data_IF_028705696459
#
_entry.id   IF_028705696459
#
_cell.length_a   1.000
_cell.length_b   1.000
_cell.length_c   1.000
_cell.angle_alpha   90.00
_cell.angle_beta   90.00
_cell.angle_gamma   90.00
#
_symmetry.space_group_name_H-M   'P 1'
#
loop_
_entity.id
_entity.type
_entity.pdbx_description
1 polymer ?
#
# COMPACT_ATOMS: atom_id res chain seq x y z
N UNK A 1 2.99 13.22 10.83
CA UNK A 1 3.65 11.85 10.43
C UNK A 1 3.14 11.21 9.74
N UNK A 2 1.74 11.05 9.14
CA UNK A 2 1.87 10.08 8.26
C UNK A 2 1.32 11.00 7.03
N UNK A 3 1.25 12.40 7.01
CA UNK A 3 2.04 12.53 5.55
C UNK A 3 3.31 13.08 5.15
N UNK A 4 4.07 13.05 6.09
CA UNK A 4 5.73 13.16 6.07
C UNK A 4 6.27 11.77 5.64
N UNK A 5 5.85 10.66 6.37
CA UNK A 5 6.09 8.91 5.73
C UNK A 5 5.53 8.77 4.38
N UNK A 6 4.14 8.89 4.35
CA UNK A 6 3.79 9.20 3.05
C UNK A 6 4.53 9.74 2.12
N UNK A 7 5.00 11.09 1.93
CA UNK A 7 5.60 12.05 1.34
C UNK A 7 6.98 11.44 0.94
N UNK A 8 7.51 10.97 2.00
CA UNK A 8 8.72 11.05 1.76
C UNK A 8 9.36 9.63 0.78
N UNK A 9 8.14 8.48 1.24
CA UNK A 9 8.65 7.04 1.00
C UNK A 9 8.16 6.72 -0.59
N UNK A 10 7.14 7.56 -1.08
CA UNK A 10 6.44 7.49 -2.32
C UNK A 10 7.75 7.96 -3.01
N UNK A 11 8.54 9.03 -2.67
CA UNK A 11 9.78 9.57 -4.40
C UNK A 11 10.47 8.32 -4.17
N UNK A 12 11.12 7.63 -3.49
CA UNK A 12 11.29 6.32 -3.97
C UNK A 12 10.92 5.31 -4.89
N UNK A 13 9.87 5.55 -5.27
CA UNK A 13 9.28 4.39 -6.52
C UNK A 13 8.74 3.15 -6.55
N UNK A 14 8.87 3.09 -5.10
CA UNK A 14 7.95 1.53 -4.49
C UNK A 14 7.09 1.60 -4.82
N UNK A 15 5.92 2.27 -4.86
CA UNK A 15 4.38 2.53 -4.73
C UNK A 15 3.90 3.51 -3.71
N UNK A 16 2.59 3.29 -3.36
CA UNK A 16 1.77 4.08 -2.21
C UNK A 16 2.41 3.47 -1.15
N UNK A 17 3.01 4.24 0.02
CA UNK A 17 3.21 3.71 1.30
C UNK A 17 1.89 4.03 2.15
N UNK A 18 1.37 3.24 2.96
CA UNK A 18 0.25 3.34 3.51
C UNK A 18 1.21 3.48 5.04
N UNK A 19 0.35 4.34 5.50
CA UNK A 19 0.19 4.26 7.41
C UNK A 19 0.07 3.53 8.57
N UNK A 20 -1.19 3.30 7.84
CA UNK A 20 -2.30 2.21 8.54
C UNK A 20 -2.45 0.95 7.66
N UNK A 21 -1.54 0.28 6.88
CA UNK A 21 -1.64 -0.54 6.25
C UNK A 21 -2.29 -1.91 6.49
N UNK A 22 -2.95 -2.09 7.80
CA UNK A 22 -3.83 -3.22 8.65
C UNK A 22 -5.67 -3.09 7.79
N UNK A 23 -6.24 -3.93 7.51
CA UNK A 23 -7.48 -3.96 6.68
C UNK A 23 -8.91 -3.47 7.81
N UNK A 24 -9.13 -2.81 7.32
CA UNK A 24 -10.40 -2.13 8.55
C UNK A 24 -11.46 -3.25 8.59
N UNK A 25 -11.80 -3.19 9.85
CA UNK A 25 -12.54 -4.35 10.61
C UNK A 25 -13.75 -4.42 10.54
N UNK A 26 -14.49 -3.74 9.48
CA UNK A 26 -15.49 -3.58 9.00
C UNK A 26 -15.97 -4.52 8.09
N UNK A 27 -14.39 -4.67 7.18
CA UNK A 27 -14.47 -5.34 6.21
C UNK A 27 -14.53 -7.18 6.07
N UNK A 28 -14.98 -7.64 5.16
CA UNK A 28 -15.77 -9.42 5.23
C UNK A 28 -14.50 -9.65 5.65
N UNK A 29 -14.17 -10.98 6.20
CA UNK A 29 -13.53 -12.06 6.77
C UNK A 29 -12.24 -12.36 6.20
N UNK A 30 -13.05 -13.02 4.65
CA UNK A 30 -12.00 -13.09 3.48
C UNK A 30 -11.19 -12.13 3.38
N UNK A 31 -11.23 -10.57 3.20
CA UNK A 31 -10.55 -9.89 2.74
C UNK A 31 -9.94 -8.98 3.88
N UNK A 32 -10.25 -9.17 4.92
CA UNK A 32 -9.41 -9.04 6.56
C UNK A 32 -7.95 -9.97 6.62
N UNK A 33 -8.39 -11.44 5.84
CA UNK A 33 -6.91 -12.64 5.90
C UNK A 33 -5.72 -12.10 5.29
N UNK A 34 -6.67 -11.34 4.04
CA UNK A 34 -5.57 -11.21 2.76
C UNK A 34 -5.30 -9.61 2.80
N UNK A 35 -5.83 -9.07 2.97
CA UNK A 35 -5.68 -7.36 2.86
C UNK A 35 -6.13 -7.17 1.67
N UNK A 36 -4.95 -5.74 1.45
CA UNK A 36 -4.90 -5.07 -0.56
C UNK A 36 -4.09 -6.47 -1.34
N UNK A 37 -5.04 -6.22 -2.48
CA UNK A 37 -4.83 -7.10 -3.65
C UNK A 37 -4.43 -6.29 -4.62
N UNK A 38 -3.98 -7.13 -5.48
CA UNK A 38 -4.25 -6.55 -7.08
C UNK A 38 -6.04 -6.85 -7.58
N UNK A 39 -6.13 -5.50 -8.17
CA UNK A 39 -7.41 -5.30 -8.78
C UNK A 39 -8.39 -4.98 -8.07
N UNK A 40 -7.80 -4.52 -6.50
CA UNK A 40 -8.28 -3.71 -5.51
C UNK A 40 -8.64 -2.23 -6.02
N UNK A 41 -9.86 -1.84 -6.18
CA UNK A 41 -10.43 -0.30 -6.54
C UNK A 41 -10.53 0.24 -5.01
N UNK A 42 -10.33 1.72 -4.89
CA UNK A 42 -10.00 2.52 -3.52
C UNK A 42 -9.61 3.51 -3.37
N UNK A 43 -9.38 4.28 -2.51
CA UNK A 43 -8.96 5.41 -2.00
C UNK A 43 -7.65 5.41 -1.12
N UNK A 44 -6.91 6.21 -0.89
CA UNK A 44 -6.09 6.54 0.26
C UNK A 44 -6.56 7.42 1.25
N UNK A 45 -6.87 6.87 2.51
CA UNK A 45 -7.73 8.37 3.19
C UNK A 45 -6.23 9.42 4.18
N UNK A 46 -6.34 10.28 4.28
CA UNK A 46 -5.69 11.45 5.20
C UNK A 46 -5.20 10.42 6.49
N UNK A 47 -5.57 9.45 6.79
CA UNK A 47 -5.08 8.92 7.92
C UNK A 47 -4.23 8.16 7.40
N UNK A 48 -4.05 7.40 6.27
CA UNK A 48 -3.25 6.54 5.70
C UNK A 48 -3.56 5.19 5.54
N UNK A 49 -4.97 5.10 5.67
CA UNK A 49 -5.48 3.84 5.32
C UNK A 49 -6.36 4.13 3.63
N UNK A 50 -5.91 2.16 3.38
CA UNK A 50 -6.50 1.95 1.99
C UNK A 50 -7.66 1.42 2.12
N UNK A 51 -8.80 2.79 2.13
CA UNK A 51 -9.92 2.42 2.05
C UNK A 51 -10.72 2.07 0.81
N UNK A 52 -10.94 0.50 0.75
CA UNK A 52 -11.92 -0.61 -0.28
C UNK A 52 -12.62 -0.15 -0.37
N UNK A 53 -13.28 -0.22 -1.87
CA UNK A 53 -14.62 0.08 -2.24
C UNK A 53 -15.18 -1.99 -2.97
N UNK A 54 -14.29 -2.37 -4.00
CA UNK A 54 -14.54 -3.59 -4.40
C UNK A 54 -13.48 -4.01 -5.42
N UNK A 55 -13.08 -5.33 -5.67
CA UNK A 55 -11.55 -5.72 -6.51
C UNK A 55 -12.38 -6.06 -8.40
N UNK A 56 -12.00 -5.69 -9.29
CA UNK A 56 -12.39 -5.87 -10.74
C UNK A 56 -12.15 -6.97 -11.10
N UNK A 57 -11.49 -8.15 -10.42
CA UNK A 57 -11.25 -9.57 -10.89
C UNK A 57 -12.24 -10.65 -10.10
N UNK A 58 -13.23 -9.86 -9.15
CA UNK A 58 -13.86 -10.35 -8.70
C UNK A 58 -15.73 -10.12 -9.32
N UNK A 59 -16.32 -11.43 -8.91
CA UNK A 59 -17.64 -11.01 -9.24
C UNK A 59 -18.53 -10.14 -8.25
N UNK A 60 -19.58 -9.67 -8.83
CA UNK A 60 -20.57 -8.92 -7.84
C UNK A 60 -20.73 -9.61 -6.78
N UNK A 61 -21.42 -10.83 -7.11
CA UNK A 61 -21.64 -11.72 -5.37
C UNK A 61 -20.56 -12.56 -5.00
N UNK A 62 -19.12 -12.05 -5.49
CA UNK A 62 -18.07 -12.71 -4.06
C UNK A 62 -17.93 -12.08 -3.20
N UNK A 63 -18.12 -12.72 -2.06
CA UNK A 63 -17.98 -12.17 -0.46
C UNK A 63 -16.87 -11.47 -0.12
N UNK A 64 -16.14 -10.69 -0.85
CA UNK A 64 -15.26 -9.93 -0.68
C UNK A 64 -16.06 -8.36 -1.45
N UNK A 65 -16.33 -8.93 -2.63
CA UNK A 65 -17.57 -7.84 -2.99
C UNK A 65 -18.93 -7.63 -2.58
N UNK A 66 -19.25 -8.76 -2.10
CA UNK A 66 -20.62 -8.36 -1.30
C UNK A 66 -21.63 -6.98 -1.93
N UNK A 67 -21.67 -7.64 -3.26
CA UNK A 67 -22.64 -6.69 -4.25
C UNK A 67 -22.36 -5.76 -4.02
N UNK A 68 -21.59 -5.01 -3.41
CA UNK A 68 -20.49 -3.28 -3.59
C UNK A 68 -20.14 -2.91 -4.48
N UNK A 69 -20.52 -3.05 -5.60
CA UNK A 69 -20.13 -2.90 -7.00
C UNK A 69 -21.10 -1.63 -8.10
N UNK A 70 -20.47 -1.27 -8.64
CA UNK A 70 -21.42 -0.91 -9.75
C UNK A 70 -22.41 -1.37 -10.11
N UNK A 71 -23.36 -0.09 -10.81
CA UNK A 71 -24.40 -1.10 -12.01
C UNK A 71 -23.99 -1.70 -13.19
N UNK A 72 -24.33 -2.23 -13.47
CA UNK A 72 -24.16 -3.36 -14.64
C UNK A 72 -22.15 -3.72 -14.80
N UNK A 73 -21.57 -4.35 -13.12
CA UNK A 73 -20.37 -4.40 -13.39
C UNK A 73 -20.46 -5.28 -13.22
N UNK A 74 -18.86 -6.26 -14.17
CA UNK A 74 -18.64 -7.42 -14.92
C UNK A 74 -16.97 -7.70 -15.12
N UNK A 75 -16.59 -8.45 -14.23
CA UNK A 75 -15.28 -8.69 -13.92
C UNK A 75 -14.51 -8.67 -14.93
N UNK A 76 -13.10 -8.54 -15.18
CA UNK A 76 -12.18 -8.39 -15.73
C UNK A 76 -11.35 -9.71 -15.71
N UNK A 77 -11.51 -10.23 -17.12
CA UNK A 77 -10.92 -11.59 -17.00
C UNK A 77 -9.27 -11.79 -16.01
N UNK A 78 -9.35 -12.36 -14.97
CA UNK A 78 -7.95 -12.15 -14.18
C UNK A 78 -6.97 -12.66 -15.12
N UNK A 79 -5.58 -12.05 -14.59
CA UNK A 79 -4.65 -11.99 -15.35
C UNK A 79 -3.99 -13.54 -15.36
N UNK A 80 -2.82 -13.91 -15.70
CA UNK A 80 -2.18 -15.04 -15.90
C UNK A 80 -1.35 -14.57 -14.33
N UNK A 81 -0.80 -16.02 -13.98
CA UNK A 81 0.19 -15.87 -12.75
C UNK A 81 1.85 -15.36 -13.25
N UNK A 82 1.83 -15.91 -14.98
CA UNK A 82 3.21 -15.26 -15.46
C UNK A 82 3.04 -13.60 -16.09
N UNK A 83 1.80 -13.30 -15.85
CA UNK A 83 1.97 -11.84 -15.93
C UNK A 83 2.65 -11.00 -14.36
N UNK A 84 2.46 -11.52 -13.48
CA UNK A 84 3.23 -11.21 -12.28
C UNK A 84 4.33 -11.28 -11.97
N UNK A 85 4.69 -10.21 -11.50
CA UNK A 85 6.65 -10.36 -11.34
C UNK A 85 6.25 -10.41 -9.43
N UNK A 86 6.88 -11.64 -8.91
CA UNK A 86 7.47 -11.60 -8.26
C UNK A 86 8.83 -11.93 -6.99
N UNK A 87 8.23 -11.00 -6.28
CA UNK A 87 10.29 -10.33 -5.68
C UNK A 87 10.05 -10.53 -3.91
N UNK A 88 11.23 -11.40 -3.74
CA UNK A 88 10.81 -11.45 -1.90
C UNK A 88 12.09 -10.32 -1.54
N UNK A 89 12.31 -10.17 -0.26
CA UNK A 89 13.01 -9.51 0.55
C UNK A 89 13.15 -10.18 1.38
N UNK A 90 14.89 -9.59 1.94
CA UNK A 90 15.50 -10.72 2.54
C UNK A 90 15.16 -9.82 4.55
N UNK A 91 14.84 -10.62 5.18
CA UNK A 91 15.33 -10.41 7.27
C UNK A 91 15.95 -9.33 7.22
N UNK A 92 15.78 -8.37 7.85
CA UNK A 92 16.51 -7.00 8.15
C UNK A 92 16.39 -6.03 7.17
N UNK A 93 16.00 -6.02 6.19
CA UNK A 93 15.68 -5.24 4.93
C UNK A 93 14.80 -3.84 5.72
N UNK A 94 15.26 -2.86 4.91
CA UNK A 94 14.16 -1.19 5.42
C UNK A 94 14.38 -0.53 4.03
N UNK A 95 13.78 0.24 3.68
CA UNK A 95 13.10 1.17 3.01
C UNK A 95 13.19 2.26 3.90
N UNK A 96 13.86 3.41 2.91
CA UNK A 96 14.41 4.79 3.50
C UNK A 96 14.80 5.68 2.64
N UNK A 97 14.60 7.19 3.29
CA UNK A 97 15.24 8.08 2.57
C UNK A 97 16.31 8.18 2.11
N UNK A 98 17.02 8.78 1.53
CA UNK A 98 18.27 8.83 0.80
C UNK A 98 19.70 9.01 2.10
N UNK A 99 18.71 10.38 2.63
CA UNK A 99 19.36 10.40 3.72
C UNK A 99 19.52 9.97 5.30
N UNK A 100 19.15 9.17 5.28
CA UNK A 100 19.11 7.90 6.29
C UNK A 100 19.65 6.85 6.27
N UNK A 101 20.91 6.50 6.95
CA UNK A 101 21.69 5.67 6.81
C UNK A 101 21.68 4.53 7.91
N UNK A 102 21.32 3.02 7.59
CA UNK A 102 21.05 1.99 8.54
C UNK A 102 22.46 1.60 9.43
N UNK A 103 22.69 1.64 10.78
CA UNK A 103 23.94 1.07 11.33
C UNK A 103 23.93 -0.41 11.20
N UNK A 104 24.84 -0.63 10.87
CA UNK A 104 25.16 -2.30 10.85
C UNK A 104 25.79 -2.78 12.08
N UNK A 105 25.00 -2.98 13.31
CA UNK A 105 25.82 -3.26 14.58
C UNK A 105 25.50 -4.83 14.57
N UNK A 106 26.95 -5.05 14.72
CA UNK A 106 27.48 -6.74 14.63
C UNK A 106 26.35 -7.09 16.03
N UNK A 107 25.74 -8.17 16.42
CA UNK A 107 25.18 -8.82 16.84
C UNK A 107 24.39 -8.38 18.16
N UNK A 108 23.19 -8.07 17.97
CA UNK A 108 22.36 -8.21 19.52
C UNK A 108 21.36 -8.90 18.82
N UNK A 109 20.89 -9.97 19.92
CA UNK A 109 19.69 -10.48 20.25
C UNK A 109 18.72 -10.06 20.21
N UNK A 110 17.96 -9.91 18.67
CA UNK A 110 16.62 -8.51 18.60
C UNK A 110 16.68 -8.15 17.19
N UNK A 111 15.65 -7.73 17.04
CA UNK A 111 15.07 -7.32 15.72
C UNK A 111 15.39 -5.52 15.40
N UNK A 112 16.74 -5.24 16.22
CA UNK A 112 16.93 -4.07 16.43
C UNK A 112 17.49 -3.10 14.68
N UNK A 113 16.28 -2.05 14.62
CA UNK A 113 17.15 -1.18 13.61
C UNK A 113 17.24 0.12 14.01
N UNK A 114 18.61 0.55 13.60
CA UNK A 114 19.07 1.64 14.31
C UNK A 114 19.96 3.03 12.95
N UNK A 115 18.58 4.07 13.17
CA UNK A 115 19.21 4.88 11.81
C UNK A 115 19.76 5.89 11.99
N UNK A 116 20.73 6.18 11.13
CA UNK A 116 21.67 7.90 11.56
C UNK A 116 20.58 8.86 10.68
N UNK A 117 20.90 10.14 11.03
CA UNK A 117 19.65 10.77 9.66
C UNK A 117 20.57 12.18 9.76
N UNK A 118 21.10 12.79 8.64
CA UNK A 118 21.91 13.76 8.37
C UNK A 118 20.95 14.64 7.65
N UNK A 119 19.86 15.26 7.40
CA UNK A 119 18.30 15.71 6.84
C UNK A 119 17.51 16.26 7.95
N UNK A 120 16.62 17.65 7.35
CA UNK A 120 15.90 18.18 8.31
C UNK A 120 14.34 17.29 8.37
N UNK A 121 13.86 16.64 7.03
CA UNK A 121 13.24 15.31 7.01
C UNK A 121 13.32 14.07 6.44
N UNK A 122 12.68 12.80 6.93
CA UNK A 122 13.03 11.86 6.31
C UNK A 122 12.04 10.94 7.27
N UNK A 123 11.80 9.65 6.73
CA UNK A 123 11.32 8.13 6.94
C UNK A 123 11.71 7.25 6.43
N UNK A 124 11.53 6.07 7.22
CA UNK A 124 11.81 4.67 7.39
C UNK A 124 10.42 4.04 7.87
N UNK A 125 10.78 2.45 6.93
CA UNK A 125 10.02 1.55 7.00
C UNK A 125 11.22 -0.11 7.53
N UNK A 126 10.89 0.03 8.16
CA UNK A 126 11.58 -1.32 9.20
C UNK A 126 11.50 -2.32 8.29
N UNK A 127 11.44 -3.74 8.47
CA UNK A 127 10.89 -4.54 7.68
C UNK A 127 11.97 -5.89 8.33
N UNK A 128 11.39 -6.09 9.58
CA UNK A 128 12.73 -7.34 10.44
C UNK A 128 12.38 -8.47 10.05
N UNK A 129 11.25 -9.14 9.09
CA UNK A 129 10.91 -10.27 8.20
C UNK A 129 11.40 -10.20 7.00
N UNK A 130 11.35 -9.38 6.56
CA UNK A 130 11.15 -8.80 5.23
C UNK A 130 9.88 -8.57 4.34
N UNK A 131 9.67 -8.79 3.27
CA UNK A 131 8.71 -8.43 2.33
C UNK A 131 8.69 -9.39 1.99
N UNK A 132 7.48 -9.30 0.67
CA UNK A 132 7.23 -10.35 -0.29
C UNK A 132 6.18 -8.99 -1.39
N UNK A 133 6.55 -8.68 -2.74
CA UNK A 133 6.37 -7.91 -3.54
C UNK A 133 5.50 -8.74 -4.37
N UNK A 134 4.50 -8.59 -4.86
CA UNK A 134 3.61 -8.54 -5.87
C UNK A 134 3.33 -7.75 -7.26
N UNK A 135 3.97 -7.94 -8.49
CA UNK A 135 3.22 -6.37 -8.90
C UNK A 135 3.36 -6.77 -10.52
N UNK A 136 2.04 -6.62 -11.11
CA UNK A 136 1.74 -6.71 -12.61
C UNK A 136 2.71 -6.32 -13.77
N UNK A 137 3.29 -6.89 -14.55
CA UNK A 137 3.87 -5.90 -15.36
C UNK A 137 2.99 -5.57 -16.67
N UNK A 138 2.25 -6.41 -16.79
CA UNK A 138 1.21 -6.02 -18.11
C UNK A 138 0.36 -5.32 -17.55
N UNK A 139 -0.31 -4.50 -17.54
CA UNK A 139 -1.37 -3.45 -17.32
C UNK A 139 -2.24 -2.87 -18.00
N UNK A 140 -2.09 -3.02 -19.62
CA UNK A 140 -2.48 -2.43 -20.94
C UNK A 140 -4.17 -3.42 -20.76
N UNK A 141 -4.67 -4.48 -20.11
CA UNK A 141 -5.60 -4.69 -19.93
C UNK A 141 -6.69 -3.49 -18.92
N UNK A 142 -5.82 -3.76 -17.89
CA UNK A 142 -6.08 -2.99 -16.52
C UNK A 142 -6.73 -1.85 -17.13
N UNK A 143 -5.82 -1.08 -17.78
CA UNK A 143 -5.91 0.48 -18.10
C UNK A 143 -7.01 0.70 -19.37
N UNK A 144 -7.12 -0.41 -20.00
CA UNK A 144 -8.10 -0.46 -20.64
C UNK A 144 -9.46 -0.35 -19.56
N UNK A 145 -9.39 -1.48 -19.50
CA UNK A 145 -10.87 -1.73 -18.70
C UNK A 145 -11.15 -0.71 -17.55
N UNK A 146 -10.45 0.14 -17.18
CA UNK A 146 -10.67 1.35 -16.06
C UNK A 146 -10.70 2.63 -16.84
N UNK A 147 -10.37 3.26 -18.24
CA UNK A 147 -11.04 3.99 -19.25
C UNK A 147 -12.62 3.79 -19.66
N UNK A 148 -13.04 2.37 -19.80
CA UNK A 148 -13.79 2.07 -20.32
C UNK A 148 -15.54 2.45 -18.78
N UNK A 149 -14.85 2.16 -17.60
CA UNK A 149 -15.46 2.06 -16.21
C UNK A 149 -15.12 2.84 -15.62
N UNK A 150 -14.34 3.78 -15.13
CA UNK A 150 -13.80 4.82 -14.25
C UNK A 150 -15.09 5.41 -14.32
N UNK A 151 -16.04 6.42 -15.06
CA UNK A 151 -16.97 7.27 -14.96
C UNK A 151 -18.10 6.42 -13.68
N UNK A 152 -18.42 4.86 -14.34
CA UNK A 152 -19.73 4.72 -13.43
C UNK A 152 -18.73 4.03 -12.27
N UNK A 153 -17.90 3.90 -12.06
CA UNK A 153 -17.26 3.58 -10.71
C UNK A 153 -17.00 4.82 -9.93
N UNK A 154 -17.06 6.48 -10.04
CA UNK A 154 -17.09 7.42 -9.78
C UNK A 154 -18.54 7.97 -9.17
N UNK A 155 -19.62 7.92 -9.95
CA UNK A 155 -21.25 8.18 -9.96
C UNK A 155 -21.65 6.68 -9.02
N UNK A 156 -21.01 5.43 -8.97
CA UNK A 156 -21.62 4.58 -7.87
C UNK A 156 -20.95 4.65 -6.69
N UNK A 157 -19.91 5.06 -6.57
CA UNK A 157 -19.24 5.43 -5.09
C UNK A 157 -19.23 6.81 -4.79
N UNK A 158 -19.72 8.00 -4.98
CA UNK A 158 -20.12 9.78 -5.01
C UNK A 158 -21.50 9.43 -4.69
N UNK A 159 -22.41 9.03 -5.58
CA UNK A 159 -24.01 8.41 -5.61
C UNK A 159 -24.12 7.61 -4.68
N UNK A 160 -24.32 6.52 -5.10
CA UNK A 160 -24.96 5.31 -4.30
C UNK A 160 -23.87 5.06 -2.77
N UNK A 161 -22.97 4.99 -2.73
CA UNK A 161 -22.55 5.25 -1.22
C UNK A 161 -21.33 6.41 -0.57
N UNK A 162 -21.69 7.57 -1.40
CA UNK A 162 -21.91 8.97 -0.79
C UNK A 162 -20.59 9.46 0.07
N UNK A 163 -19.19 9.00 -0.83
CA UNK A 163 -18.20 8.91 -0.20
C UNK A 163 -17.35 10.28 -0.99
N UNK A 164 -17.23 11.24 -2.10
CA UNK A 164 -17.39 12.17 -2.58
C UNK A 164 -15.96 12.55 -2.49
N UNK A 165 -15.73 11.22 -3.40
CA UNK A 165 -13.85 11.60 -4.06
C UNK A 165 -14.17 12.76 -4.83
N UNK A 166 -12.71 13.16 -5.37
CA UNK A 166 -12.29 14.14 -6.48
C UNK A 166 -11.85 13.07 -7.29
N UNK A 167 -12.06 14.18 -8.63
CA UNK A 167 -10.58 13.35 -9.76
C UNK A 167 -9.17 13.19 -9.33
N UNK A 168 -8.66 11.83 -9.28
CA UNK A 168 -7.49 11.51 -9.01
C UNK A 168 -7.40 10.74 -7.46
N UNK A 169 -8.46 11.02 -6.89
CA UNK A 169 -8.27 9.99 -5.57
C UNK A 169 -8.36 8.78 -5.28
N UNK A 170 -9.30 8.15 -6.67
CA UNK A 170 -9.25 6.81 -6.58
C UNK A 170 -7.79 6.26 -7.80
N UNK A 171 -7.86 4.75 -6.61
CA UNK A 171 -6.56 4.30 -7.17
C UNK A 171 -7.23 2.42 -7.23
N UNK A 172 -6.31 1.74 -8.33
CA UNK A 172 -6.14 0.52 -8.94
C UNK A 172 -5.85 -0.02 -8.08
N UNK A 173 -4.97 -0.59 -7.91
CA UNK A 173 -3.47 -1.58 -7.53
C UNK A 173 -3.23 -2.76 -8.41
N UNK A 174 -2.42 -2.39 -8.48
CA UNK A 174 -1.55 -3.30 -9.96
C UNK A 174 -0.42 -4.04 -9.21
N UNK A 175 -0.09 -3.69 -7.71
CA UNK A 175 1.50 -4.18 -7.54
C UNK A 175 0.83 -4.19 -5.50
N UNK A 176 1.43 -4.74 -4.81
CA UNK A 176 1.47 -4.79 -3.56
C UNK A 176 3.04 -5.51 -3.09
N UNK A 177 3.34 -5.07 -2.24
CA UNK A 177 4.28 -5.25 -1.26
C UNK A 177 3.70 -5.34 0.02
N UNK A 178 3.97 -6.95 0.63
CA UNK A 178 3.27 -6.86 1.86
C UNK A 178 4.59 -7.78 3.28
N UNK A 179 4.44 -7.49 4.28
CA UNK A 179 5.19 -7.86 5.07
C UNK A 179 4.30 -8.43 6.60
N UNK A 180 5.23 -9.28 7.18
CA UNK A 180 4.03 -9.62 8.66
C UNK A 180 4.45 -8.97 9.40
N UNK A 181 5.43 -8.19 9.64
CA UNK A 181 5.77 -7.22 10.73
C UNK A 181 6.63 -5.85 10.37
N UNK A 182 6.06 -4.62 10.28
CA UNK A 182 7.01 -3.75 10.39
C UNK A 182 6.93 -2.10 11.19
N UNK A 183 8.18 -1.64 11.17
CA UNK A 183 8.06 -0.64 12.09
C UNK A 183 7.80 0.65 11.30
N UNK A 184 7.63 1.74 11.56
CA UNK A 184 8.24 3.07 10.71
C UNK A 184 8.17 3.99 11.73
N UNK A 185 9.16 4.82 11.30
CA UNK A 185 9.14 6.42 11.98
C UNK A 185 9.44 7.52 10.70
N UNK A 186 8.95 8.60 10.78
CA UNK A 186 9.10 9.89 10.17
C UNK A 186 9.54 10.76 11.04
N UNK A 187 10.50 12.22 10.63
CA UNK A 187 10.58 13.05 11.15
C UNK A 187 10.90 14.02 10.76
N UNK A 188 10.76 15.44 10.78
CA UNK A 188 10.73 16.75 10.32
C UNK A 188 10.94 17.77 11.51
N UNK A 189 12.07 18.99 10.97
CA UNK A 189 12.52 19.61 11.67
C UNK A 189 13.89 19.48 12.96
N UNK A 190 14.96 18.02 12.03
CA UNK A 190 15.79 18.15 12.55
C UNK A 190 17.29 19.13 12.53
N UNK A 191 17.29 20.01 13.27
CA UNK A 191 18.66 21.04 13.05
C UNK A 191 20.32 20.33 13.30
N UNK A 192 20.38 19.33 13.87
CA UNK A 192 21.32 18.06 14.17
C UNK A 192 21.65 16.66 13.64
N UNK A 193 22.52 16.16 13.35
CA UNK A 193 22.49 14.46 12.98
C UNK A 193 21.71 13.79 14.07
N UNK A 194 20.17 13.24 14.05
CA UNK A 194 19.70 12.60 15.22
C UNK A 194 19.99 10.81 14.42
N UNK A 195 19.81 10.01 15.69
CA UNK A 195 19.80 9.04 16.03
C UNK A 195 18.75 7.98 16.39
N UNK A 196 17.99 7.23 15.95
CA UNK A 196 16.60 7.08 16.34
C UNK A 196 16.76 5.02 15.84
N UNK A 197 16.26 4.44 17.01
CA UNK A 197 16.12 2.93 17.07
C UNK A 197 14.52 2.44 17.30
N UNK A 198 14.55 1.70 16.45
CA UNK A 198 13.38 0.96 16.49
C UNK A 198 13.56 -0.76 16.67
N UNK A 199 12.57 -1.19 17.58
CA UNK A 199 12.42 -2.54 18.34
C UNK A 199 11.45 -3.32 18.29
N UNK A 200 11.91 -5.08 17.67
CA UNK A 200 10.70 -5.40 17.15
C UNK A 200 10.63 -6.98 18.25
#
# INVERSE_FOLDING_TARGET
DSEIYCSQLQRLGRGRPLYVPGPQRNLPPEYRRDGVAIGNVGRVTPEGIFDFFFNIYLDAGDPINADNVPEGFYPLKRYVSSDVVYRNFEPGNHVSTASVQKRDLELSFGLNFIFDCDAPQGAVLALPHGSHLAKLENMEHMRRYTAENAESWYRHINGYRGRRLANGDLYLVTGVEKARSWGMAAFQEVKTTSTFQLSF
#
